data_IF_512859030903
#
_entry.id   IF_512859030903
#
_cell.length_a   1.000
_cell.length_b   1.000
_cell.length_c   1.000
_cell.angle_alpha   90.00
_cell.angle_beta   90.00
_cell.angle_gamma   90.00
#
_symmetry.space_group_name_H-M   'P 1'
#
loop_
_entity.id
_entity.type
_entity.pdbx_description
1 polymer ?
#
# COMPACT_ATOMS: atom_id res chain seq x y z
N UNK A 1 12.89 -69.02 -17.69
CA UNK A 1 13.03 -68.03 -17.85
C UNK A 1 10.93 -66.90 -17.03
N UNK A 2 10.87 -66.62 -16.12
CA UNK A 2 9.43 -66.32 -15.63
C UNK A 2 9.09 -65.51 -16.31
N UNK A 3 7.95 -65.40 -17.09
CA UNK A 3 7.30 -64.43 -17.66
C UNK A 3 6.68 -63.20 -17.23
N UNK A 4 7.20 -62.58 -17.26
CA UNK A 4 6.44 -61.22 -16.06
C UNK A 4 5.21 -60.78 -16.46
N UNK A 5 4.45 -61.26 -15.80
CA UNK A 5 2.97 -60.51 -16.32
C UNK A 5 2.50 -59.01 -16.57
N UNK A 6 3.39 -58.75 -15.87
CA UNK A 6 2.98 -57.28 -16.57
C UNK A 6 3.70 -56.07 -16.70
N UNK A 7 4.91 -56.99 -17.72
CA UNK A 7 5.27 -56.30 -18.96
C UNK A 7 4.41 -56.12 -20.04
N UNK A 8 4.83 -54.81 -20.49
CA UNK A 8 4.17 -54.45 -21.78
C UNK A 8 4.71 -55.10 -23.03
N UNK A 9 4.60 -56.15 -23.65
CA UNK A 9 4.96 -57.04 -24.56
C UNK A 9 4.41 -57.51 -25.64
N UNK A 10 4.22 -57.51 -26.75
CA UNK A 10 3.43 -58.13 -27.84
C UNK A 10 2.70 -59.24 -27.52
N UNK A 11 4.18 -60.32 -26.77
CA UNK A 11 3.51 -61.63 -26.22
C UNK A 11 2.69 -61.88 -25.65
N UNK A 12 2.61 -60.89 -24.29
CA UNK A 12 1.80 -60.59 -23.15
C UNK A 12 0.36 -60.29 -23.59
N UNK A 13 0.45 -59.51 -24.78
CA UNK A 13 -0.99 -59.30 -25.29
C UNK A 13 -1.66 -60.39 -26.02
N UNK A 14 -1.07 -60.54 -26.69
CA UNK A 14 -1.31 -61.90 -27.34
C UNK A 14 -1.74 -63.34 -26.10
N UNK A 15 -1.41 -63.20 -25.63
CA UNK A 15 -1.63 -63.91 -24.30
C UNK A 15 -2.91 -63.50 -23.60
N UNK A 16 -2.99 -62.29 -23.19
CA UNK A 16 -4.51 -61.62 -22.98
C UNK A 16 -5.64 -62.24 -23.49
N UNK A 17 -5.15 -62.11 -25.27
CA UNK A 17 -6.09 -61.93 -26.14
C UNK A 17 -6.36 -63.81 -26.24
N UNK A 18 -5.85 -64.76 -25.79
CA UNK A 18 -6.19 -65.69 -25.84
C UNK A 18 -6.47 -66.51 -24.61
N UNK A 19 -6.67 -65.68 -23.70
CA UNK A 19 -7.34 -65.83 -22.20
C UNK A 19 -6.23 -66.13 -21.16
N UNK A 20 -5.52 -66.63 -21.76
CA UNK A 20 -4.00 -67.06 -20.60
C UNK A 20 -3.59 -66.51 -19.47
N UNK A 21 -3.68 -65.11 -20.14
CA UNK A 21 -3.27 -63.72 -18.45
C UNK A 21 -5.05 -62.88 -18.77
N UNK A 22 -5.28 -62.55 -16.98
CA UNK A 22 -6.12 -61.32 -16.71
C UNK A 22 -6.01 -60.71 -17.77
N UNK A 23 -7.12 -59.46 -17.74
CA UNK A 23 -6.84 -58.26 -18.70
C UNK A 23 -6.21 -57.32 -17.37
N UNK A 24 -5.48 -56.36 -18.19
CA UNK A 24 -4.82 -55.16 -17.21
C UNK A 24 -6.34 -54.28 -16.33
N UNK A 25 -5.95 -53.90 -15.40
CA UNK A 25 -6.38 -52.81 -14.74
C UNK A 25 -6.07 -51.40 -15.43
N UNK A 26 -7.17 -51.00 -16.02
CA UNK A 26 -6.73 -49.81 -16.96
C UNK A 26 -6.26 -48.78 -15.87
N UNK A 27 -5.18 -48.26 -16.68
CA UNK A 27 -4.20 -47.07 -15.95
C UNK A 27 -4.93 -46.14 -15.71
N UNK A 28 -5.01 -45.48 -14.29
CA UNK A 28 -6.44 -44.32 -13.56
C UNK A 28 -5.64 -43.04 -14.80
N UNK A 29 -6.75 -42.59 -15.06
CA UNK A 29 -6.27 -41.68 -16.07
C UNK A 29 -5.34 -40.31 -15.19
N UNK A 30 -4.49 -39.93 -16.12
CA UNK A 30 -3.53 -39.03 -15.52
C UNK A 30 -4.34 -37.37 -15.32
N UNK A 31 -3.92 -37.07 -13.91
CA UNK A 31 -4.50 -35.75 -13.89
C UNK A 31 -4.36 -34.77 -14.72
N UNK A 32 -5.13 -33.83 -14.96
CA UNK A 32 -5.29 -32.45 -16.05
C UNK A 32 -4.33 -31.70 -15.32
N UNK A 33 -3.49 -31.36 -16.48
CA UNK A 33 -2.44 -30.50 -15.78
C UNK A 33 -3.23 -29.24 -15.52
N UNK A 34 -2.31 -27.99 -14.12
CA UNK A 34 -2.53 -27.39 -13.95
C UNK A 34 -3.19 -26.29 -15.01
N UNK A 35 -4.42 -25.21 -14.64
CA UNK A 35 -4.33 -23.99 -15.25
C UNK A 35 -3.35 -23.68 -15.88
N UNK A 36 -3.33 -22.50 -17.32
CA UNK A 36 -2.20 -21.74 -17.70
C UNK A 36 -2.91 -20.73 -16.54
N UNK A 37 -1.42 -20.14 -16.04
CA UNK A 37 -1.61 -18.63 -15.41
C UNK A 37 -2.31 -17.37 -16.05
N UNK A 38 -3.53 -16.75 -15.74
CA UNK A 38 -3.69 -15.53 -15.93
C UNK A 38 -2.68 -14.58 -16.10
N UNK A 39 -2.81 -13.71 -17.32
CA UNK A 39 -1.97 -12.47 -17.66
C UNK A 39 -1.81 -12.02 -16.85
N UNK A 40 -2.12 -11.77 -15.83
CA UNK A 40 -2.32 -10.74 -14.42
C UNK A 40 -1.40 -11.34 -13.58
N UNK A 41 -1.38 -12.64 -13.48
CA UNK A 41 -0.48 -13.40 -12.50
C UNK A 41 0.83 -13.65 -13.23
N UNK A 42 0.90 -13.46 -14.45
CA UNK A 42 2.28 -13.52 -15.47
C UNK A 42 2.68 -12.35 -15.54
N UNK A 43 2.04 -11.09 -14.88
CA UNK A 43 2.58 -10.14 -15.23
C UNK A 43 2.96 -9.26 -13.89
N UNK A 44 2.68 -9.95 -13.12
CA UNK A 44 3.18 -9.81 -11.61
C UNK A 44 4.12 -10.12 -10.72
N UNK A 45 4.95 -11.28 -11.54
CA UNK A 45 5.71 -11.84 -10.89
C UNK A 45 7.10 -10.82 -11.88
N UNK A 46 6.66 -10.17 -12.97
CA UNK A 46 7.77 -8.99 -13.42
C UNK A 46 8.37 -7.78 -13.20
N UNK A 47 9.82 -7.66 -13.27
CA UNK A 47 10.16 -6.15 -12.66
C UNK A 47 9.34 -5.34 -13.59
N UNK A 48 9.66 -3.87 -13.32
CA UNK A 48 9.20 -2.47 -13.88
C UNK A 48 10.04 -2.37 -15.16
N UNK A 49 11.46 -3.18 -15.44
CA UNK A 49 12.20 -3.17 -16.43
C UNK A 49 11.58 -4.26 -17.50
N UNK A 50 11.38 -5.28 -17.37
CA UNK A 50 11.31 -6.35 -18.04
C UNK A 50 9.16 -6.05 -18.47
N UNK A 51 8.52 -5.85 -17.85
CA UNK A 51 7.61 -4.94 -18.08
C UNK A 51 7.78 -4.03 -18.99
N UNK A 52 8.45 -3.09 -18.93
CA UNK A 52 9.12 -2.28 -20.38
C UNK A 52 9.37 -2.87 -21.76
N UNK A 53 10.02 -4.07 -21.54
CA UNK A 53 10.75 -4.81 -22.47
C UNK A 53 9.54 -5.43 -23.58
N UNK A 54 8.59 -6.28 -22.75
CA UNK A 54 7.32 -6.70 -22.85
C UNK A 54 5.91 -5.83 -23.65
N UNK A 55 6.37 -5.07 -23.19
CA UNK A 55 5.59 -3.60 -23.63
C UNK A 55 6.33 -3.35 -25.09
N UNK A 56 7.27 -3.38 -25.62
CA UNK A 56 8.33 -2.77 -27.08
C UNK A 56 7.52 -3.75 -27.70
N UNK A 57 7.85 -5.05 -27.20
CA UNK A 57 7.67 -6.41 -27.86
C UNK A 57 5.97 -7.05 -28.21
N UNK A 58 5.16 -6.43 -27.35
CA UNK A 58 3.65 -6.14 -27.83
C UNK A 58 3.24 -5.88 -29.76
N UNK A 59 2.68 -7.14 -29.66
CA UNK A 59 2.66 -7.91 -31.23
C UNK A 59 1.15 -6.37 -31.67
N UNK A 60 0.26 -6.15 -30.76
CA UNK A 60 -0.77 -5.37 -31.02
C UNK A 60 -1.22 -3.83 -29.97
N UNK A 61 -1.64 -3.03 -30.35
CA UNK A 61 -1.45 -1.60 -29.11
C UNK A 61 -2.01 -2.02 -28.10
N UNK A 62 -3.34 -2.68 -28.32
CA UNK A 62 -4.17 -2.92 -26.49
C UNK A 62 -3.44 -3.50 -25.89
N UNK A 63 -2.21 -5.01 -26.42
CA UNK A 63 -1.85 -5.55 -25.29
C UNK A 63 -0.58 -4.52 -24.91
N UNK A 64 0.44 -3.43 -25.79
CA UNK A 64 1.31 -3.11 -25.08
C UNK A 64 0.11 -1.62 -24.28
N UNK A 65 -0.55 -1.05 -24.20
CA UNK A 65 -1.44 -0.23 -23.61
C UNK A 65 -1.77 -1.07 -21.74
N UNK A 66 -1.80 -2.53 -21.95
CA UNK A 66 -2.37 -3.19 -20.60
C UNK A 66 -0.83 -3.55 -20.32
N UNK A 67 -0.32 -3.96 -20.78
CA UNK A 67 1.70 -3.86 -19.90
C UNK A 67 1.78 -2.55 -19.59
N UNK A 68 2.01 -1.92 -20.35
CA UNK A 68 2.23 -0.44 -19.87
C UNK A 68 1.95 -0.08 -18.70
N UNK A 69 0.30 0.05 -18.48
CA UNK A 69 -0.52 0.57 -17.69
C UNK A 69 -0.48 -0.38 -15.89
N UNK A 70 0.45 -1.85 -16.16
CA UNK A 70 0.44 -2.30 -15.08
C UNK A 70 1.65 -2.22 -14.58
N UNK A 71 3.28 -1.69 -15.72
CA UNK A 71 4.45 -1.41 -15.26
C UNK A 71 3.94 -0.10 -14.53
N UNK A 72 3.06 1.05 -14.67
CA UNK A 72 3.07 2.07 -14.24
C UNK A 72 2.37 2.11 -12.63
N UNK A 73 1.30 1.03 -12.54
CA UNK A 73 0.38 0.56 -11.41
C UNK A 73 1.75 0.32 -10.42
N UNK A 74 2.69 -0.93 -10.92
CA UNK A 74 3.58 -1.18 -10.03
C UNK A 74 4.93 -0.31 -9.62
N UNK A 75 5.39 0.25 -10.50
CA UNK A 75 5.89 1.46 -10.11
C UNK A 75 5.70 2.42 -9.02
N UNK A 76 4.19 2.87 -9.29
CA UNK A 76 3.53 3.10 -7.81
C UNK A 76 3.75 3.03 -6.70
N UNK A 77 3.16 1.39 -6.81
CA UNK A 77 2.90 0.48 -5.73
C UNK A 77 4.55 0.52 -5.06
N UNK A 78 5.05 0.26 -5.85
CA UNK A 78 7.22 -0.02 -4.97
C UNK A 78 7.84 1.03 -4.36
N UNK A 79 7.26 2.63 -5.36
CA UNK A 79 7.44 3.95 -5.07
C UNK A 79 6.54 4.02 -3.48
N UNK A 80 5.72 4.07 -3.71
CA UNK A 80 4.94 3.96 -2.36
C UNK A 80 5.25 3.09 -0.75
N UNK A 81 5.84 1.72 -1.43
CA UNK A 81 6.38 0.99 -0.21
C UNK A 81 7.40 1.42 0.09
N UNK A 82 8.52 1.95 -0.59
CA UNK A 82 9.70 2.29 -0.06
C UNK A 82 9.15 4.02 0.84
N UNK A 83 8.50 4.75 0.23
CA UNK A 83 7.84 6.10 0.87
C UNK A 83 7.49 5.62 2.49
N UNK A 84 6.99 4.24 2.54
CA UNK A 84 5.89 4.21 3.87
C UNK A 84 6.68 4.36 5.38
N UNK A 85 7.25 5.26 5.46
CA UNK A 85 8.09 4.79 6.90
C UNK A 85 7.69 5.45 7.94
N UNK A 86 6.20 6.02 7.73
CA UNK A 86 5.45 7.19 8.47
C UNK A 86 4.04 6.04 8.24
N UNK A 87 2.88 6.26 9.08
CA UNK A 87 1.34 5.77 8.71
C UNK A 87 0.67 6.44 10.53
N UNK A 88 0.95 6.93 11.34
CA UNK A 88 0.13 7.27 12.79
C UNK A 88 0.59 8.74 12.94
N UNK A 89 0.51 9.20 14.01
CA UNK A 89 0.43 10.17 14.28
C UNK A 89 1.16 9.80 15.65
N UNK A 90 2.30 11.17 16.21
CA UNK A 90 3.11 10.58 16.71
C UNK A 90 3.15 11.80 17.88
N UNK A 91 2.88 11.41 19.15
CA UNK A 91 2.46 12.67 20.30
C UNK A 91 3.99 13.08 20.66
N UNK A 92 4.84 14.38 20.77
CA UNK A 92 5.75 14.89 21.13
C UNK A 92 5.49 15.82 22.46
N UNK A 93 6.43 15.91 23.37
CA UNK A 93 6.80 17.14 24.04
C UNK A 93 7.39 18.49 23.67
N UNK A 94 7.75 19.60 24.12
CA UNK A 94 7.89 20.56 23.88
C UNK A 94 9.80 20.73 23.68
N UNK A 95 9.90 19.48 24.57
CA UNK A 95 11.76 19.68 24.05
C UNK A 95 12.20 18.36 23.24
N UNK A 96 11.26 17.79 23.00
CA UNK A 96 11.17 17.03 21.25
C UNK A 96 10.91 17.66 20.12
N UNK A 97 10.71 19.19 20.16
CA UNK A 97 9.92 19.60 18.95
C UNK A 97 10.70 19.76 18.17
N UNK A 98 12.08 20.52 18.26
CA UNK A 98 13.25 21.19 17.32
C UNK A 98 13.62 19.65 16.12
N UNK A 99 14.07 18.33 17.44
CA UNK A 99 14.44 16.99 16.75
C UNK A 99 13.30 16.45 15.72
N UNK A 100 11.68 16.46 16.31
CA UNK A 100 10.92 15.83 15.63
C UNK A 100 9.87 16.56 14.91
N UNK A 101 10.18 17.42 14.33
CA UNK A 101 9.77 18.78 13.63
C UNK A 101 11.01 19.51 12.63
N UNK A 102 11.93 20.03 13.18
CA UNK A 102 12.42 20.54 12.75
C UNK A 102 13.51 19.84 11.55
N UNK A 103 14.49 19.27 12.78
CA UNK A 103 15.49 18.71 11.90
C UNK A 103 14.84 17.55 11.52
N UNK A 104 13.85 17.20 11.82
CA UNK A 104 12.91 15.68 11.32
C UNK A 104 12.51 15.81 9.89
N UNK A 105 12.21 17.50 9.49
CA UNK A 105 11.88 18.13 8.10
C UNK A 105 12.97 17.81 7.05
N UNK A 106 14.32 17.90 7.93
CA UNK A 106 15.61 18.24 7.04
C UNK A 106 16.49 16.61 6.46
N UNK A 107 15.66 15.73 6.89
CA UNK A 107 16.44 14.19 6.31
C UNK A 107 15.44 14.02 5.00
N UNK A 108 16.64 13.79 3.98
CA UNK A 108 16.43 13.44 2.59
C UNK A 108 16.01 11.63 2.81
N UNK A 109 15.35 11.44 1.92
CA UNK A 109 15.39 9.92 1.98
C UNK A 109 16.42 9.21 0.90
N UNK A 110 17.37 8.27 0.56
CA UNK A 110 18.13 7.85 0.03
C UNK A 110 17.40 7.75 -1.16
N UNK A 111 17.97 8.66 -2.96
CA UNK A 111 17.85 8.19 -4.14
C UNK A 111 16.28 9.45 -4.23
N UNK A 112 16.18 10.29 -3.32
CA UNK A 112 15.54 11.82 -3.87
C UNK A 112 16.41 12.59 -3.46
N UNK A 113 16.54 14.02 -4.56
CA UNK A 113 17.64 14.92 -4.35
C UNK A 113 17.56 15.91 -2.98
N UNK A 114 18.57 15.99 -2.63
CA UNK A 114 18.56 16.71 -1.52
C UNK A 114 18.09 18.12 -0.99
N UNK A 115 17.44 18.35 -1.87
CA UNK A 115 16.33 19.74 -1.84
C UNK A 115 15.08 19.42 -1.13
N UNK A 116 14.67 18.09 -0.95
CA UNK A 116 13.31 17.44 -1.10
C UNK A 116 12.76 17.75 0.60
N UNK A 117 13.75 17.13 1.31
CA UNK A 117 13.46 16.82 2.78
C UNK A 117 12.22 16.12 3.23
N UNK A 118 12.19 15.57 4.22
CA UNK A 118 10.97 14.97 4.61
C UNK A 118 9.88 16.01 5.29
N UNK A 119 8.71 15.77 4.75
CA UNK A 119 7.27 16.76 5.14
C UNK A 119 7.08 16.21 6.70
N UNK A 120 7.02 17.12 7.20
CA UNK A 120 6.59 17.20 8.80
C UNK A 120 5.14 18.15 9.06
N UNK A 121 4.05 17.36 9.44
CA UNK A 121 2.85 18.10 9.52
C UNK A 121 2.88 17.80 11.71
N UNK A 122 2.88 19.76 11.62
CA UNK A 122 2.99 19.42 13.53
C UNK A 122 1.46 20.02 13.72
N UNK A 123 0.62 19.45 14.37
CA UNK A 123 -0.41 19.33 14.68
C UNK A 123 -0.53 20.25 16.24
N UNK A 124 -1.02 21.11 16.28
CA UNK A 124 -1.33 21.70 18.03
C UNK A 124 -2.95 21.84 18.10
N UNK A 125 -3.51 21.22 19.58
CA UNK A 125 -4.46 20.91 19.83
C UNK A 125 -4.73 21.38 21.62
N UNK A 126 -5.95 21.42 22.01
CA UNK A 126 -6.10 21.52 23.38
C UNK A 126 -6.89 20.79 23.57
N UNK A 127 -7.10 19.91 24.81
CA UNK A 127 -7.93 19.36 25.15
C UNK A 127 -9.05 20.19 25.86
N UNK A 128 -10.65 19.15 25.62
CA UNK A 128 -11.89 19.66 25.93
C UNK A 128 -12.17 20.66 24.72
N UNK A 129 -11.50 20.73 23.56
CA UNK A 129 -12.30 21.84 22.30
C UNK A 129 -12.57 20.82 21.33
N UNK A 130 -14.11 20.67 21.29
CA UNK A 130 -14.30 19.54 20.43
C UNK A 130 -13.97 19.89 18.71
N UNK A 131 -13.30 20.95 18.39
CA UNK A 131 -13.03 21.40 17.27
C UNK A 131 -11.37 20.05 17.25
N UNK A 132 -10.68 20.31 18.15
CA UNK A 132 -9.44 19.16 18.44
C UNK A 132 -9.70 18.09 18.50
N UNK A 133 -11.00 17.64 19.14
CA UNK A 133 -11.23 15.83 18.94
C UNK A 133 -11.66 15.81 17.44
N UNK A 134 -12.21 16.51 17.03
CA UNK A 134 -12.43 16.30 15.21
C UNK A 134 -11.15 16.47 14.62
N UNK A 135 -10.06 16.90 14.76
CA UNK A 135 -9.54 17.18 13.79
C UNK A 135 -8.29 15.46 14.16
N UNK A 136 -8.34 15.57 15.11
CA UNK A 136 -7.61 13.92 15.32
C UNK A 136 -7.89 12.82 14.42
N UNK A 137 -9.07 12.52 14.12
CA UNK A 137 -9.88 11.85 13.43
C UNK A 137 -9.31 12.26 12.17
N UNK A 138 -9.58 13.19 11.86
CA UNK A 138 -8.78 13.51 10.37
C UNK A 138 -7.04 13.48 10.22
N UNK A 139 -6.56 14.12 11.11
CA UNK A 139 -4.72 13.70 11.21
C UNK A 139 -4.76 12.35 11.24
N UNK A 140 -5.18 11.63 11.84
CA UNK A 140 -5.07 10.07 12.18
C UNK A 140 -5.40 8.97 10.69
N UNK A 141 -6.10 9.51 9.70
CA UNK A 141 -6.43 8.92 8.51
C UNK A 141 -5.72 9.53 7.76
N UNK A 142 -5.05 10.99 7.53
CA UNK A 142 -4.44 11.36 6.56
C UNK A 142 -2.62 10.82 6.89
N UNK A 143 -2.29 10.92 8.37
CA UNK A 143 -1.44 9.93 8.85
C UNK A 143 -1.08 9.08 7.79
N UNK A 144 -2.14 7.70 7.78
CA UNK A 144 -2.18 6.45 7.15
C UNK A 144 -1.97 6.65 5.62
N UNK A 145 -3.00 7.62 5.29
CA UNK A 145 -2.47 8.04 3.62
C UNK A 145 -2.01 8.35 3.18
N UNK A 146 -0.84 9.33 4.07
CA UNK A 146 0.68 9.66 3.85
C UNK A 146 1.66 9.02 4.31
N UNK A 147 1.80 7.91 4.38
CA UNK A 147 2.86 7.57 5.03
C UNK A 147 4.85 7.88 5.05
N UNK A 148 4.91 8.69 3.27
CA UNK A 148 6.10 9.57 3.37
C UNK A 148 6.14 10.64 4.15
N UNK A 149 5.02 11.08 4.75
CA UNK A 149 4.85 12.52 5.73
C UNK A 149 4.88 12.01 7.24
N UNK A 150 5.94 12.84 7.85
CA UNK A 150 5.56 12.90 9.43
C UNK A 150 4.36 13.61 10.07
N UNK A 151 3.48 12.67 10.65
CA UNK A 151 2.26 13.78 11.48
C UNK A 151 2.79 13.56 12.92
N UNK A 152 3.14 14.64 13.68
CA UNK A 152 3.25 14.67 14.76
C UNK A 152 1.81 15.81 15.62
N UNK A 153 1.93 15.71 17.41
CA UNK A 153 0.53 16.60 17.82
C UNK A 153 1.56 16.60 18.97
N UNK A 154 0.92 17.91 19.10
CA UNK A 154 1.58 18.47 20.67
C UNK A 154 0.68 19.34 21.51
N UNK A 155 0.26 19.27 22.60
CA UNK A 155 -0.20 20.22 23.02
C UNK A 155 0.22 21.82 23.34
N UNK A 156 -0.98 22.47 22.30
CA UNK A 156 -0.59 23.92 21.92
C UNK A 156 -0.13 24.97 22.58
N UNK A 157 -0.52 24.86 23.97
CA UNK A 157 -0.05 25.33 25.19
C UNK A 157 1.50 25.24 25.66
N UNK A 158 1.87 23.41 25.53
CA UNK A 158 3.23 23.02 25.66
C UNK A 158 4.02 24.23 24.70
N UNK A 159 3.74 23.98 23.47
CA UNK A 159 3.75 24.60 22.09
C UNK A 159 4.66 25.95 21.83
N UNK A 160 3.33 26.51 22.10
CA UNK A 160 3.39 28.11 22.14
C UNK A 160 2.62 28.29 23.49
N UNK A 161 3.53 29.29 24.40
CA UNK A 161 2.73 30.12 25.48
C UNK A 161 1.35 30.92 25.15
N UNK A 162 0.72 30.59 26.18
CA UNK A 162 -0.50 31.74 26.00
C UNK A 162 -1.46 31.51 24.34
N UNK A 163 -1.27 29.95 23.84
CA UNK A 163 -1.91 30.49 22.77
C UNK A 163 -3.65 30.15 22.47
N UNK A 164 -4.40 31.28 21.66
CA UNK A 164 -5.32 31.68 22.20
C UNK A 164 -6.26 30.31 21.63
N UNK A 165 -7.47 30.53 22.03
CA UNK A 165 -8.11 28.57 22.15
C UNK A 165 -8.91 28.87 20.50
N UNK A 166 -9.34 29.88 19.83
CA UNK A 166 -9.58 30.28 18.88
C UNK A 166 -8.72 30.06 17.50
N UNK A 167 -7.54 29.99 18.09
CA UNK A 167 -6.33 29.53 16.73
C UNK A 167 -6.54 27.96 16.97
N UNK A 168 -6.95 27.16 17.99
CA UNK A 168 -7.06 25.83 18.02
C UNK A 168 -7.92 25.51 17.11
N UNK A 169 -8.11 24.16 16.30
CA UNK A 169 -6.62 23.22 16.38
C UNK A 169 -5.94 24.19 15.05
N UNK A 170 -4.36 23.97 15.29
CA UNK A 170 -4.04 24.79 14.46
C UNK A 170 -2.49 23.89 13.57
N UNK A 171 -2.54 23.64 12.17
CA UNK A 171 -1.71 22.70 11.66
C UNK A 171 -0.50 23.71 11.42
N UNK A 172 0.84 23.07 11.47
CA UNK A 172 2.09 24.07 10.96
C UNK A 172 3.10 23.13 10.07
N UNK A 173 2.79 23.34 8.73
CA UNK A 173 3.75 22.57 7.85
C UNK A 173 5.29 22.64 7.71
N UNK A 174 5.92 21.37 7.84
CA UNK A 174 7.42 22.06 8.19
C UNK A 174 8.06 20.92 6.45
N UNK A 175 9.03 22.16 5.92
CA UNK A 175 10.09 20.64 5.22
C UNK A 175 11.34 21.79 4.82
N UNK A 176 12.51 20.70 5.04
CA UNK A 176 13.66 21.43 4.44
C UNK A 176 14.53 22.18 5.80
N UNK A 177 13.69 21.85 7.00
CA UNK A 177 14.26 22.99 8.31
C UNK A 177 13.07 24.15 8.09
N UNK A 178 12.37 24.47 7.22
CA UNK A 178 12.08 25.72 7.45
C UNK A 178 9.66 25.87 7.30
N UNK A 179 8.99 26.55 7.51
CA UNK A 179 7.52 26.39 7.78
C UNK A 179 7.46 26.77 6.08
N UNK A 180 6.29 25.88 5.85
CA UNK A 180 6.41 26.38 4.29
C UNK A 180 4.76 26.95 4.47
N UNK A 181 3.97 26.19 5.54
CA UNK A 181 2.49 26.66 5.67
C UNK A 181 1.70 26.75 7.28
N UNK A 182 1.06 27.17 7.36
CA UNK A 182 0.23 27.36 9.17
C UNK A 182 -0.76 27.58 8.60
N UNK A 183 -1.67 26.61 8.84
CA UNK A 183 -3.44 26.53 8.92
C UNK A 183 -3.54 26.82 10.41
N UNK A 184 -4.28 27.89 10.55
CA UNK A 184 -5.40 28.29 12.38
C UNK A 184 -6.82 27.96 12.08
N UNK A 185 -7.04 27.95 13.16
CA UNK A 185 -8.37 27.44 13.71
C UNK A 185 -9.45 26.50 12.58
N UNK A 186 -8.43 25.55 12.47
CA UNK A 186 -9.14 24.75 11.35
C UNK A 186 -10.52 24.05 11.99
N UNK A 187 -11.60 24.44 10.90
CA UNK A 187 -13.11 23.60 11.22
C UNK A 187 -13.84 24.73 12.03
N UNK A 188 -12.92 25.67 11.91
CA UNK A 188 -14.25 26.98 12.55
C UNK A 188 -15.14 27.28 11.67
N UNK A 189 -14.52 27.83 11.21
CA UNK A 189 -15.87 28.64 10.09
C UNK A 189 -16.77 27.42 9.14
N UNK A 190 -16.76 26.37 9.08
CA UNK A 190 -17.31 24.49 8.69
C UNK A 190 -16.96 23.54 9.13
N UNK A 191 -17.70 22.66 9.22
CA UNK A 191 -17.07 21.25 9.43
C UNK A 191 -16.48 20.60 8.09
N UNK A 192 -15.64 20.18 8.81
CA UNK A 192 -14.29 19.53 7.38
C UNK A 192 -14.71 18.25 7.69
N UNK A 193 -14.32 17.68 6.09
CA UNK A 193 -14.39 15.99 6.04
C UNK A 193 -13.58 15.71 4.87
N UNK A 194 -12.74 14.59 5.21
CA UNK A 194 -12.10 14.23 4.24
C UNK A 194 -12.67 13.46 3.00
N UNK A 195 -12.25 13.92 2.25
CA UNK A 195 -12.35 13.61 0.67
C UNK A 195 -11.92 12.16 0.11
N UNK A 196 -12.91 10.83 0.09
CA UNK A 196 -12.50 9.73 -0.44
C UNK A 196 -12.60 9.32 0.88
N UNK A 197 -13.47 8.92 1.67
CA UNK A 197 -13.94 8.38 2.69
C UNK A 197 -15.50 7.41 2.25
N UNK A 198 -15.32 6.24 1.84
CA UNK A 198 -16.46 5.43 1.28
C UNK A 198 -17.57 5.92 2.63
N UNK A 199 -18.86 5.56 2.38
CA UNK A 199 -19.70 6.01 3.23
C UNK A 199 -19.95 4.33 3.64
N UNK A 200 -19.17 3.94 4.21
CA UNK A 200 -19.16 2.29 4.95
C UNK A 200 -19.57 2.86 6.56
N UNK A 201 -20.46 3.27 6.79
CA UNK A 201 -21.32 3.09 8.12
C UNK A 201 -22.61 4.07 8.14
N UNK A 202 -23.47 3.33 7.80
CA UNK A 202 -24.96 3.44 7.48
C UNK A 202 -25.17 3.03 8.94
N UNK A 203 -25.29 3.79 10.14
CA UNK A 203 -26.13 3.92 10.98
C UNK A 203 -27.25 2.18 11.10
N UNK A 204 -27.11 1.02 12.37
CA UNK A 204 -28.44 0.09 11.92
C UNK A 204 -29.11 0.66 12.39
N UNK A 205 -29.74 1.82 13.21
CA UNK A 205 -31.25 2.34 13.80
C UNK A 205 -31.95 2.64 12.99
N UNK A 206 -32.13 2.14 11.83
CA UNK A 206 -34.05 2.45 11.38
C UNK A 206 -34.29 0.82 11.44
N UNK A 207 -35.23 0.38 12.25
CA UNK A 207 -36.31 -0.99 12.22
C UNK A 207 -37.35 0.30 12.65
#
# INVERSE_FOLDING_TARGET
MAVNADEDTEFNDALRKHGILPPREPTPPSPSPPPSPTLEEALGDLTPAELRELGEDANDSETERVVENYRRQRVAELRKQEKARFGRVYPIGRDEYTREVTEASKVTEEGKPESHGTGVVCFLYKDGIPRSDRAFEHIRILAQRHPDTKFVSIVGDKCIQNLPDTRIPMFIVYRNGEVLNQVVAWGADRERRIEGRSKAASDPSSR
#
